data_IF_416894721416
#
_entry.id   IF_416894721416
#
_cell.length_a   1.000
_cell.length_b   1.000
_cell.length_c   1.000
_cell.angle_alpha   90.00
_cell.angle_beta   90.00
_cell.angle_gamma   90.00
#
_symmetry.space_group_name_H-M   'P 1'
#
loop_
_entity.id
_entity.type
_entity.pdbx_description
1 polymer ?
#
# COMPACT_ATOMS: atom_id res chain seq x y z
N UNK A 1 11.65 -12.10 -7.98
CA UNK A 1 12.15 -11.72 -6.85
C UNK A 1 12.22 -10.27 -6.46
N UNK A 2 13.98 -10.54 -6.91
CA UNK A 2 15.01 -9.58 -6.21
C UNK A 2 14.33 -8.10 -7.09
N UNK A 3 14.12 -8.15 -8.18
CA UNK A 3 13.83 -6.65 -9.00
C UNK A 3 12.55 -6.32 -8.36
N UNK A 4 11.74 -7.06 -8.48
CA UNK A 4 10.02 -6.41 -7.39
C UNK A 4 10.44 -6.17 -5.89
N UNK A 5 11.54 -6.76 -5.21
CA UNK A 5 11.51 -6.58 -4.02
C UNK A 5 12.60 -4.77 -4.20
N UNK A 6 13.35 -4.41 -4.87
CA UNK A 6 14.38 -3.75 -4.95
C UNK A 6 13.08 -2.36 -5.47
N UNK A 7 12.56 -2.75 -6.29
CA UNK A 7 11.11 -1.43 -7.13
C UNK A 7 10.47 -1.53 -6.05
N UNK A 8 10.08 -2.47 -5.41
CA UNK A 8 8.89 -1.76 -3.91
C UNK A 8 9.79 -0.85 -3.09
N UNK A 9 11.42 -1.36 -2.83
CA UNK A 9 12.06 -0.31 -1.73
C UNK A 9 11.75 0.76 -2.18
N UNK A 10 12.81 1.01 -3.44
CA UNK A 10 12.52 2.56 -4.65
C UNK A 10 10.92 2.79 -3.94
N UNK A 11 9.89 2.68 -4.53
CA UNK A 11 8.54 3.43 -4.03
C UNK A 11 8.92 4.09 -2.36
N UNK A 12 8.76 2.68 -1.94
CA UNK A 12 8.80 2.87 -0.19
C UNK A 12 9.61 4.33 0.03
N UNK A 13 10.65 4.43 -0.24
CA UNK A 13 12.05 5.49 -0.11
C UNK A 13 11.08 6.49 -0.23
N UNK A 14 10.30 6.86 -1.88
CA UNK A 14 10.15 7.87 -2.68
C UNK A 14 8.95 8.23 -1.51
N UNK A 15 8.01 7.33 -1.15
CA UNK A 15 6.81 7.49 -0.12
C UNK A 15 7.10 8.12 1.17
N UNK A 16 8.39 7.82 1.54
CA UNK A 16 8.76 8.33 3.19
C UNK A 16 9.68 9.86 2.96
N UNK A 17 10.54 9.68 2.25
CA UNK A 17 10.84 11.11 1.77
C UNK A 17 9.91 12.64 1.85
N UNK A 18 8.45 12.35 1.23
CA UNK A 18 7.39 13.24 1.60
C UNK A 18 6.99 13.19 2.99
N UNK A 19 7.24 12.24 3.83
CA UNK A 19 6.43 11.94 5.08
C UNK A 19 6.99 13.31 5.89
N UNK A 20 6.72 13.32 6.86
CA UNK A 20 7.19 13.81 8.30
C UNK A 20 7.25 13.09 9.16
N UNK A 21 7.74 13.31 10.56
CA UNK A 21 8.13 11.85 11.44
C UNK A 21 7.21 11.63 12.07
N UNK A 22 6.23 12.13 12.64
CA UNK A 22 4.80 11.65 13.41
C UNK A 22 4.15 11.03 11.96
N UNK A 23 4.22 11.27 10.73
CA UNK A 23 3.15 10.65 10.01
C UNK A 23 4.01 9.21 9.23
N UNK A 24 5.09 8.90 9.76
CA UNK A 24 6.29 7.92 9.89
C UNK A 24 6.01 7.06 10.84
N UNK A 25 6.16 7.41 11.97
CA UNK A 25 5.83 7.04 13.36
C UNK A 25 4.54 6.15 13.28
N UNK A 26 3.43 6.80 12.98
CA UNK A 26 1.69 6.00 12.12
C UNK A 26 1.55 5.49 11.59
N UNK A 27 2.43 5.61 10.39
CA UNK A 27 2.43 4.64 9.41
C UNK A 27 3.42 3.04 9.89
N UNK A 28 4.37 3.29 10.19
CA UNK A 28 5.06 2.22 11.22
C UNK A 28 4.18 1.19 11.65
N UNK A 29 3.23 1.78 12.65
CA UNK A 29 2.21 1.26 13.91
C UNK A 29 1.53 0.39 12.73
N UNK A 30 0.88 1.24 11.97
CA UNK A 30 -0.40 0.70 11.05
C UNK A 30 0.31 -0.45 10.26
N UNK A 31 1.31 -0.04 9.50
CA UNK A 31 1.95 -1.86 8.85
C UNK A 31 1.96 -3.03 9.78
N UNK A 32 2.81 -2.20 10.93
CA UNK A 32 2.22 -3.69 11.29
C UNK A 32 1.13 -4.25 11.95
N UNK A 33 -0.17 -3.36 12.36
CA UNK A 33 -1.02 -4.29 12.77
C UNK A 33 -1.50 -5.19 10.87
N UNK A 34 -1.61 -3.83 9.90
CA UNK A 34 -1.78 -4.16 8.62
C UNK A 34 -1.32 -5.86 8.07
N UNK A 35 -0.05 -5.97 8.62
CA UNK A 35 0.71 -7.45 8.16
C UNK A 35 -0.03 -8.65 9.27
N UNK A 36 -0.08 -8.07 10.66
CA UNK A 36 -1.18 -9.30 11.22
C UNK A 36 -2.38 -9.81 10.62
N UNK A 37 -3.15 -8.32 10.23
CA UNK A 37 -4.28 -8.82 9.41
C UNK A 37 -4.04 -10.03 7.97
N UNK A 38 -3.18 -9.15 7.44
CA UNK A 38 -2.99 -9.88 6.15
C UNK A 38 -2.53 -11.45 6.13
N UNK A 39 -1.92 -11.23 7.44
CA UNK A 39 -0.98 -12.65 7.60
C UNK A 39 -2.51 -14.04 8.38
N UNK A 40 -3.50 -13.30 9.13
CA UNK A 40 -4.44 -13.99 9.10
C UNK A 40 -5.40 -14.08 7.98
N UNK A 41 -5.34 -13.74 7.22
CA UNK A 41 -6.31 -14.04 5.91
C UNK A 41 -5.66 -14.94 5.33
N UNK A 42 -4.36 -14.97 4.59
CA UNK A 42 -3.05 -15.76 4.42
C UNK A 42 -3.15 -17.08 4.92
N UNK A 43 -3.11 -16.97 5.73
CA UNK A 43 -2.97 -18.41 6.98
C UNK A 43 -4.58 -19.26 6.72
N UNK A 44 -5.74 -18.34 7.19
CA UNK A 44 -6.81 -19.18 7.05
C UNK A 44 -7.15 -19.70 5.18
N UNK A 45 -6.80 -18.57 4.30
CA UNK A 45 -7.04 -19.37 3.14
C UNK A 45 -5.75 -20.65 2.89
N UNK A 46 -4.87 -20.49 3.49
CA UNK A 46 -3.81 -21.44 3.20
C UNK A 46 -2.82 -20.64 1.57
N UNK A 47 -2.90 -19.56 1.91
CA UNK A 47 -2.24 -19.12 0.38
C UNK A 47 -0.58 -19.46 0.46
N UNK A 48 -0.17 -19.70 -0.63
CA UNK A 48 1.48 -19.77 -0.36
C UNK A 48 2.03 -18.29 -0.72
N UNK A 49 2.89 -17.88 -0.90
CA UNK A 49 3.70 -16.58 -0.90
C UNK A 49 3.71 -15.81 -2.25
N UNK A 50 3.12 -17.12 -2.95
CA UNK A 50 2.64 -15.93 -4.49
C UNK A 50 1.46 -15.37 -4.89
N UNK A 51 0.49 -16.64 -4.07
CA UNK A 51 -0.80 -16.30 -4.02
C UNK A 51 -1.30 -14.84 -2.91
N UNK A 52 -0.32 -14.81 -1.52
CA UNK A 52 0.03 -13.82 -0.84
C UNK A 52 0.31 -12.57 -1.61
N UNK A 53 1.10 -12.67 -2.51
CA UNK A 53 1.50 -11.41 -3.29
C UNK A 53 0.53 -11.08 -4.30
N UNK A 54 -0.13 -11.70 -4.84
CA UNK A 54 -0.91 -11.30 -5.60
C UNK A 54 -2.39 -10.57 -4.99
N UNK A 55 -2.79 -11.27 -4.04
CA UNK A 55 -3.59 -10.57 -2.87
C UNK A 55 -3.75 -9.24 -2.79
N UNK A 56 -2.02 -9.11 -1.86
CA UNK A 56 -1.57 -7.81 -0.86
C UNK A 56 -1.62 -6.64 -2.79
N UNK A 57 -0.97 -7.28 -3.55
CA UNK A 57 -1.19 -6.15 -4.63
C UNK A 57 -2.34 -5.70 -5.40
N UNK A 58 -2.89 -6.78 -5.54
CA UNK A 58 -4.56 -6.49 -5.98
C UNK A 58 -5.24 -5.17 -4.74
N UNK A 59 -4.95 -5.32 -3.42
CA UNK A 59 -5.72 -4.59 -2.45
C UNK A 59 -4.93 -2.95 -2.31
N UNK A 60 -3.90 -3.31 -2.94
CA UNK A 60 -2.68 -2.07 -3.52
C UNK A 60 -3.19 -1.48 -4.50
N UNK A 61 -3.58 -1.95 -5.44
CA UNK A 61 -4.55 -1.40 -6.71
C UNK A 61 -5.58 -0.72 -6.20
N UNK A 62 -6.12 -1.24 -5.51
CA UNK A 62 -7.84 -0.68 -4.68
C UNK A 62 -7.50 0.42 -4.39
N UNK A 63 -6.28 0.74 -3.72
CA UNK A 63 -6.31 1.80 -2.70
C UNK A 63 -5.61 2.70 -3.92
N UNK A 64 -4.65 2.56 -4.76
CA UNK A 64 -4.26 3.22 -6.02
C UNK A 64 -5.20 4.20 -6.61
N UNK A 65 -6.64 3.19 -7.14
CA UNK A 65 -7.94 3.73 -8.13
C UNK A 65 -8.48 4.46 -7.04
N UNK A 66 -9.01 4.40 -5.25
CA UNK A 66 -9.59 5.32 -4.87
C UNK A 66 -8.81 6.76 -4.99
N UNK A 67 -7.31 6.68 -4.60
CA UNK A 67 -6.81 7.48 -4.30
C UNK A 67 -6.50 8.68 -5.92
N UNK A 68 -6.42 8.22 -7.00
CA UNK A 68 -6.67 8.72 -8.27
C UNK A 68 -7.81 9.23 -8.65
N UNK A 69 -9.07 8.36 -8.19
CA UNK A 69 -10.21 9.03 -8.17
C UNK A 69 -11.05 10.40 -7.44
N UNK A 70 -10.15 10.27 -5.80
CA UNK A 70 -10.47 11.56 -5.08
C UNK A 70 -10.12 12.90 -5.98
N UNK A 71 -8.28 12.15 -6.58
CA UNK A 71 -7.38 13.72 -7.21
C UNK A 71 -8.60 13.92 -8.26
N UNK A 72 -8.77 13.16 -9.06
CA UNK A 72 -9.44 13.58 -10.05
C UNK A 72 -11.01 14.47 -9.82
N UNK A 73 -11.09 13.96 -8.74
CA UNK A 73 -12.69 15.03 -8.45
C UNK A 73 -12.26 16.39 -7.91
N UNK A 74 -11.24 16.43 -6.93
CA UNK A 74 -10.37 17.47 -6.71
C UNK A 74 -10.20 18.37 -8.15
N UNK A 75 -9.81 18.41 -8.80
CA UNK A 75 -9.01 18.78 -10.38
C UNK A 75 -10.70 19.40 -11.18
N UNK A 76 -11.74 18.40 -10.76
CA UNK A 76 -12.80 19.12 -11.27
C UNK A 76 -14.04 19.90 -10.96
N UNK A 77 -13.35 19.77 -9.43
CA UNK A 77 -14.23 20.32 -8.59
C UNK A 77 -13.39 21.69 -8.47
N UNK A 78 -12.30 22.36 -8.77
CA UNK A 78 -11.56 23.34 -9.37
C UNK A 78 -11.52 24.25 -10.37
N UNK A 79 -12.42 23.59 -11.04
CA UNK A 79 -12.44 24.03 -12.06
C UNK A 79 -14.07 24.93 -12.29
N UNK A 80 -15.09 24.98 -11.51
CA UNK A 80 -16.26 25.23 -10.87
C UNK A 80 -16.40 26.78 -10.11
#
# INVERSE_FOLDING_TARGET
MEKYFTQTQGLLNALQATSNKEEMKRAEVAGSEIWEAIKAITDKHQLNVQEMMNATIACHLSIMEVAMEQIKEKMEGDEL
#
